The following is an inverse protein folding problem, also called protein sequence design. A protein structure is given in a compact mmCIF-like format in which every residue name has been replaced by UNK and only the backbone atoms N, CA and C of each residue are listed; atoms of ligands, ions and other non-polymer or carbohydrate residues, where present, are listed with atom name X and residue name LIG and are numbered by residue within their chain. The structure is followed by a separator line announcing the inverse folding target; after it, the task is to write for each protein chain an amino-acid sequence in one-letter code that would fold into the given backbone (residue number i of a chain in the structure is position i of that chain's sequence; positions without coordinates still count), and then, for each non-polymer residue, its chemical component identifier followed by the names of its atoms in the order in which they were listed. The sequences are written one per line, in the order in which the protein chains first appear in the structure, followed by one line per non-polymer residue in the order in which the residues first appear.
data_IF_381200226902
#
_entry.id   IF_381200226902
#
_cell.length_a   1.000
_cell.length_b   1.000
_cell.length_c   1.000
_cell.angle_alpha   90.00
_cell.angle_beta   90.00
_cell.angle_gamma   90.00
#
_symmetry.space_group_name_H-M   'P 1'
#
loop_
_entity.id
_entity.type
_entity.pdbx_description
1 polymer ?
#
# COMPACT_ATOMS: atom_id res chain seq x y z
N UNK A 1 -2.47 16.66 -7.57
CA UNK A 1 -3.92 16.44 -7.18
C UNK A 1 -4.11 15.16 -6.31
N UNK A 2 -3.52 13.89 -6.71
CA UNK A 2 -3.56 12.84 -6.15
C UNK A 2 -3.34 13.23 -4.23
N UNK A 3 -2.31 13.25 -4.05
CA UNK A 3 -1.41 14.13 -2.74
C UNK A 3 -2.70 14.09 -1.88
N UNK A 4 -3.45 15.40 -2.69
CA UNK A 4 -4.61 16.17 -1.85
C UNK A 4 -5.79 15.34 -1.96
N UNK A 5 -5.62 14.22 -2.72
CA UNK A 5 -7.10 13.57 -2.54
C UNK A 5 -6.66 12.45 -1.37
N UNK A 6 -5.52 11.85 -0.97
CA UNK A 6 -5.08 10.96 -0.53
C UNK A 6 -4.96 11.92 1.20
N UNK A 7 -4.91 12.84 1.04
CA UNK A 7 -5.11 13.92 2.72
C UNK A 7 -6.71 14.15 2.82
N UNK A 8 -7.56 14.04 2.02
CA UNK A 8 -8.60 14.10 2.20
C UNK A 8 -9.05 13.16 2.76
N UNK A 9 -8.71 11.85 1.94
CA UNK A 9 -9.26 10.46 2.50
C UNK A 9 -8.68 10.02 4.09
N UNK A 10 -7.37 10.09 4.55
CA UNK A 10 -6.99 10.14 5.85
C UNK A 10 -7.85 10.52 6.54
N UNK A 11 -8.08 12.14 6.51
CA UNK A 11 -8.37 13.28 7.13
C UNK A 11 -9.92 12.44 7.65
N UNK A 12 -10.58 12.19 6.91
CA UNK A 12 -11.90 11.42 6.93
C UNK A 12 -12.11 9.95 7.33
N UNK A 13 -11.32 9.27 6.79
CA UNK A 13 -11.55 7.40 7.62
C UNK A 13 -10.25 7.37 8.77
N UNK A 14 -11.22 7.22 9.76
CA UNK A 14 -10.24 7.07 10.68
C UNK A 14 -9.58 5.26 10.88
N UNK A 15 -9.62 4.52 9.92
CA UNK A 15 -8.84 3.40 9.61
C UNK A 15 -8.08 3.67 8.75
N UNK A 16 -7.55 4.57 8.41
CA UNK A 16 -6.40 5.10 7.91
C UNK A 16 -5.30 5.87 8.64
N UNK A 17 -6.30 6.48 9.76
CA UNK A 17 -5.14 6.54 10.91
C UNK A 17 -5.27 6.22 12.20
N UNK A 18 -5.51 4.42 11.78
CA UNK A 18 -5.11 3.85 12.73
C UNK A 18 -3.99 3.24 13.06
N UNK A 19 -3.25 3.30 13.86
CA UNK A 19 -1.79 2.61 14.28
C UNK A 19 -2.34 0.93 15.25
N UNK A 20 -1.15 -0.19 15.62
CA UNK A 20 -1.18 -0.38 16.97
C UNK A 20 -0.41 -0.71 17.35
N UNK A 21 -0.25 -1.05 18.90
CA UNK A 21 0.36 -1.51 19.61
C UNK A 21 -0.04 -3.44 20.28
N UNK A 22 0.86 -3.87 19.73
CA UNK A 22 0.96 -5.48 19.57
C UNK A 22 1.63 -5.84 20.81
N UNK A 23 2.92 -5.26 21.48
CA UNK A 23 3.80 -5.79 22.12
C UNK A 23 4.21 -4.69 23.48
N UNK A 24 3.52 -3.36 23.83
CA UNK A 24 3.41 -2.79 24.89
C UNK A 24 2.74 -3.31 26.14
N UNK A 25 2.12 -4.13 26.02
CA UNK A 25 1.33 -4.95 27.35
C UNK A 25 0.98 -5.78 27.21
N UNK A 26 -0.44 -6.25 28.07
CA UNK A 26 -0.93 -7.65 28.29
C UNK A 26 -2.24 -7.80 27.51
N UNK A 27 -2.82 -6.92 26.58
CA UNK A 27 -3.51 -6.92 25.18
C UNK A 27 -3.19 -6.07 24.34
N UNK A 28 -3.60 -6.48 22.88
CA UNK A 28 -2.73 -5.45 21.54
C UNK A 28 -3.82 -4.40 21.88
N UNK A 29 -3.59 -3.02 21.79
CA UNK A 29 -4.32 -2.07 21.25
C UNK A 29 -4.02 -1.11 20.08
N UNK A 30 -5.06 -0.64 19.81
CA UNK A 30 -5.24 -0.07 18.56
C UNK A 30 -6.15 1.78 18.68
N UNK A 31 -4.83 2.75 18.12
CA UNK A 31 -4.49 4.06 18.09
C UNK A 31 -5.20 4.55 17.18
N UNK A 32 -6.39 5.50 17.00
CA UNK A 32 -6.50 6.60 16.30
C UNK A 32 -5.66 7.79 16.12
N UNK A 33 -4.82 8.16 15.50
CA UNK A 33 -3.90 8.89 15.43
C UNK A 33 -4.92 10.61 14.92
N UNK A 34 -4.62 12.00 15.15
CA UNK A 34 -4.71 12.96 14.49
C UNK A 34 -4.67 12.83 13.05
N UNK A 35 -5.45 13.37 12.27
CA UNK A 35 -5.72 13.45 10.94
C UNK A 35 -4.29 14.41 10.52
N UNK A 36 -3.83 15.19 11.58
CA UNK A 36 -2.73 16.20 11.14
C UNK A 36 -1.17 15.40 11.69
N UNK A 37 -1.30 14.55 12.19
CA UNK A 37 -0.52 13.74 12.57
C UNK A 37 -0.23 12.73 11.83
N UNK A 38 -0.96 12.38 10.56
CA UNK A 38 -0.72 11.32 9.99
C UNK A 38 0.08 11.87 8.43
N UNK A 39 1.42 11.62 7.94
CA UNK A 39 1.63 11.76 6.93
C UNK A 39 0.69 11.32 5.24
N UNK A 40 0.05 12.33 4.22
CA UNK A 40 -0.49 11.62 3.47
C UNK A 40 0.23 12.25 1.86
N UNK A 41 1.66 11.17 2.17
CA UNK A 41 2.83 10.84 1.03
C UNK A 41 2.44 9.97 -0.10
N UNK A 42 2.39 10.82 -1.81
CA UNK A 42 2.27 9.66 -2.74
C UNK A 42 3.51 10.35 -3.55
N UNK A 43 5.08 9.27 -3.22
CA UNK A 43 5.90 9.35 -4.25
C UNK A 43 5.52 8.96 -5.52
N UNK A 44 6.31 10.37 -6.19
CA UNK A 44 6.43 10.32 -8.18
C UNK A 44 7.32 9.65 -8.59
N UNK A 45 7.31 8.32 -9.53
CA UNK A 45 8.37 7.75 -9.84
C UNK A 45 8.47 7.98 -11.27
N UNK A 46 9.06 8.59 -11.97
CA UNK A 46 9.17 9.17 -13.71
C UNK A 46 10.07 7.69 -14.10
N UNK A 47 8.45 7.30 -14.78
CA UNK A 47 9.20 6.20 -15.90
C UNK A 47 9.40 6.90 -17.15
N UNK A 48 8.78 8.03 -17.28
CA UNK A 48 8.83 8.47 -18.87
C UNK A 48 10.02 8.81 -19.68
N UNK A 49 9.77 8.03 -21.18
CA UNK A 49 11.19 8.15 -21.72
C UNK A 49 11.89 6.33 -21.82
N UNK A 50 11.47 5.77 -20.88
CA UNK A 50 12.22 4.40 -21.00
C UNK A 50 11.52 3.50 -21.87
N UNK A 51 12.43 3.05 -22.67
CA UNK A 51 11.70 2.13 -23.27
C UNK A 51 10.99 0.71 -22.99
N UNK A 52 10.10 0.06 -23.48
CA UNK A 52 9.09 -1.41 -23.05
C UNK A 52 10.13 -2.11 -21.44
N UNK A 53 11.17 -2.70 -22.42
CA UNK A 53 11.73 -3.78 -21.15
C UNK A 53 12.17 -2.90 -20.00
N UNK A 54 13.41 -1.67 -19.76
CA UNK A 54 13.95 -1.01 -18.98
C UNK A 54 12.43 -0.19 -18.18
N UNK A 55 11.60 0.44 -18.39
CA UNK A 55 10.22 0.36 -17.97
C UNK A 55 9.84 -1.23 -16.96
N UNK A 56 9.36 -2.33 -17.71
CA UNK A 56 9.20 -3.43 -17.37
C UNK A 56 10.15 -3.79 -15.89
N UNK A 57 11.36 -3.65 -16.00
CA UNK A 57 12.11 -3.85 -15.04
C UNK A 57 12.26 -2.99 -13.79
N UNK A 58 11.73 -1.51 -14.02
CA UNK A 58 11.97 -0.21 -12.92
C UNK A 58 10.23 -0.94 -12.25
N UNK A 59 9.19 -1.29 -12.87
CA UNK A 59 7.97 -1.81 -12.10
C UNK A 59 8.27 -2.87 -11.43
N UNK A 60 8.80 -3.84 -11.79
CA UNK A 60 8.95 -5.19 -10.91
C UNK A 60 10.28 -4.57 -9.91
N UNK A 61 11.03 -4.03 -9.85
CA UNK A 61 12.06 -3.38 -9.03
C UNK A 61 11.52 -3.12 -7.94
N UNK A 62 10.58 -2.04 -8.11
CA UNK A 62 9.45 -1.08 -6.93
C UNK A 62 8.36 -1.79 -6.30
N UNK A 63 7.62 -2.97 -6.90
CA UNK A 63 7.15 -4.02 -6.36
C UNK A 63 8.16 -5.04 -5.51
N UNK A 64 9.51 -5.13 -5.20
CA UNK A 64 9.88 -6.17 -5.01
C UNK A 64 10.14 -5.46 -3.79
N UNK A 65 10.92 -3.77 -3.53
CA UNK A 65 10.81 -2.97 -2.69
C UNK A 65 9.99 -2.67 -1.74
N UNK A 66 8.63 -2.51 -2.56
CA UNK A 66 7.68 -2.27 -1.57
C UNK A 66 7.15 -3.52 -0.94
N UNK A 67 7.16 -4.77 -1.73
CA UNK A 67 7.05 -6.05 -0.80
C UNK A 67 7.94 -6.12 0.02
N UNK A 68 9.14 -5.86 0.19
CA UNK A 68 10.65 -5.93 1.07
C UNK A 68 10.80 -4.82 2.53
N UNK A 69 9.83 -3.77 2.07
CA UNK A 69 9.60 -2.78 3.17
C UNK A 69 8.31 -3.27 4.64
N UNK A 70 8.75 -3.40 5.55
CA UNK A 70 7.63 -3.68 6.47
C UNK A 70 7.27 -2.49 6.77
N UNK A 71 5.86 -2.68 7.27
CA UNK A 71 5.10 -1.55 8.10
C UNK A 71 5.17 -1.46 9.19
N UNK A 72 5.47 -0.35 9.93
CA UNK A 72 5.72 0.29 11.31
C UNK A 72 4.18 -0.17 11.88
N UNK A 73 3.70 -0.97 12.31
CA UNK A 73 2.12 -0.99 12.88
C UNK A 73 2.03 0.15 13.75
N UNK A 74 2.82 0.81 14.72
CA UNK A 74 2.32 2.07 15.48
C UNK A 74 2.64 2.96 14.98
N UNK A 75 2.83 3.19 13.29
CA UNK A 75 2.76 4.74 12.60
C UNK A 75 1.72 4.61 11.35
N UNK A 76 0.55 4.83 11.62
CA UNK A 76 -0.01 5.02 10.13
C UNK A 76 0.08 6.17 9.05
N UNK A 77 -0.20 6.23 7.80
CA UNK A 77 -1.09 5.00 7.45
C UNK A 77 -0.26 3.51 6.79
N UNK A 78 -0.78 2.58 7.43
CA UNK A 78 -0.75 1.31 6.72
C UNK A 78 -0.66 1.13 5.56
N UNK A 79 -1.01 1.84 4.64
CA UNK A 79 -1.40 1.77 3.21
C UNK A 79 -0.51 2.77 2.67
N UNK A 80 0.35 2.65 2.08
CA UNK A 80 1.04 3.23 0.96
C UNK A 80 0.46 3.75 -1.12
N UNK A 81 1.07 4.93 -0.82
CA UNK A 81 0.67 5.10 -2.63
C UNK A 81 1.59 5.31 -3.00
N UNK A 82 1.78 4.94 -4.41
CA UNK A 82 2.33 5.74 -5.50
C UNK A 82 2.34 5.83 -6.61
N UNK A 83 2.91 7.06 -7.59
CA UNK A 83 2.36 7.02 -8.58
C UNK A 83 4.08 6.58 -9.50
N UNK A 84 3.41 6.24 -10.12
CA UNK A 84 4.52 5.85 -11.87
C UNK A 84 4.28 6.34 -13.01
N UNK A 85 4.82 7.70 -12.92
CA UNK A 85 4.41 8.13 -14.44
C UNK A 85 4.67 7.33 -15.95
N UNK A 86 4.12 6.93 -16.28
CA UNK A 86 4.26 6.22 -17.91
C UNK A 86 4.49 7.03 -19.17
N UNK A 87 4.16 8.04 -19.82
CA UNK A 87 4.28 9.20 -19.91
C UNK A 87 3.47 10.27 -19.91
N UNK A 88 3.30 11.37 -20.60
CA UNK A 88 2.53 12.47 -20.64
C UNK A 88 0.41 12.60 -20.06
N UNK A 89 0.13 11.25 -20.51
CA UNK A 89 -1.11 10.92 -20.19
C UNK A 89 -1.38 9.78 -18.89
N UNK A 90 -0.46 9.20 -18.76
CA UNK A 90 -0.40 7.75 -18.44
C UNK A 90 0.15 7.59 -17.12
N UNK A 91 -0.44 6.73 -15.60
CA UNK A 91 0.86 6.38 -14.95
C UNK A 91 0.30 5.48 -13.80
N UNK A 92 0.64 4.55 -13.46
CA UNK A 92 -0.12 3.69 -12.50
C UNK A 92 -0.42 4.45 -11.21
N UNK A 93 -0.86 3.11 -10.45
CA UNK A 93 -0.98 3.98 -9.00
C UNK A 93 -0.39 2.41 -8.72
N UNK A 94 1.05 2.65 -8.15
CA UNK A 94 0.94 1.51 -6.58
C UNK A 94 0.24 1.81 -5.89
N UNK A 95 -0.59 0.71 -5.40
CA UNK A 95 -0.82 0.55 -3.38
C UNK A 95 -0.07 -0.87 -2.78
N UNK A 96 0.33 0.13 -1.51
CA UNK A 96 0.77 -1.24 -0.54
C UNK A 96 0.05 -1.28 0.39
N UNK A 97 -0.33 -2.00 0.88
CA UNK A 97 -1.26 -2.03 2.25
C UNK A 97 -1.02 -3.27 3.05
N UNK A 98 -1.40 -3.10 4.66
CA UNK A 98 -1.45 -3.81 5.58
C UNK A 98 -2.93 -4.43 5.76
N UNK A 99 -2.64 -5.88 5.39
CA UNK A 99 -4.09 -6.78 5.25
C UNK A 99 -4.66 -6.39 6.77
N UNK A 100 -4.25 -6.08 7.91
CA UNK A 100 -5.00 -5.29 9.38
C UNK A 100 -5.80 -4.67 9.45
N UNK A 101 -5.50 -3.89 8.00
CA UNK A 101 -6.50 -2.27 7.61
C UNK A 101 -7.29 -2.73 6.54
N UNK A 102 -7.42 -3.05 5.25
CA UNK A 102 -8.13 -3.21 4.28
C UNK A 102 -8.42 -4.47 4.58
N UNK A 103 -9.49 -5.18 4.60
CA UNK A 103 -10.01 -6.50 3.77
C UNK A 103 -10.11 -6.40 2.54
N UNK A 104 -9.70 -7.93 1.48
CA UNK A 104 -9.49 -7.55 0.41
C UNK A 104 -10.74 -7.06 -0.82
N UNK A 105 -11.96 -7.17 -0.09
CA UNK A 105 -12.93 -6.37 -0.67
C UNK A 105 -13.12 -4.67 -0.50
N UNK A 106 -12.10 -4.01 0.45
CA UNK A 106 -12.48 -2.66 0.55
C UNK A 106 -11.31 -2.11 -0.32
N UNK A 107 -10.21 -3.16 -0.76
CA UNK A 107 -9.29 -2.85 -2.12
C UNK A 107 -10.49 -2.47 -3.32
N UNK A 108 -11.36 -3.41 -3.56
CA UNK A 108 -12.16 -3.54 -4.55
C UNK A 108 -12.82 -2.31 -4.81
N UNK A 109 -13.54 -1.58 -3.88
CA UNK A 109 -14.28 -0.60 -3.81
C UNK A 109 -13.40 0.93 -3.67
N UNK A 110 -12.37 0.52 -3.60
CA UNK A 110 -11.06 2.07 -3.77
C UNK A 110 -10.92 1.71 -5.49
N UNK A 111 -11.33 1.06 -6.16
CA UNK A 111 -10.57 0.03 -7.41
C UNK A 111 -11.59 0.04 -8.52
N UNK A 112 -12.09 0.90 -8.53
CA UNK A 112 -14.09 0.64 -9.73
C UNK A 112 -13.39 1.31 -11.33
N UNK A 113 -11.74 1.52 -11.00
CA UNK A 113 -11.86 1.40 -12.69
C UNK A 113 -10.22 0.89 -13.22
N UNK A 114 -10.35 -0.27 -14.33
CA UNK A 114 -9.59 -0.31 -15.02
C UNK A 114 -8.27 -1.87 -14.64
N UNK A 115 -9.00 -3.01 -14.17
CA UNK A 115 -7.84 -4.57 -14.49
C UNK A 115 -9.04 -5.39 -15.49
N UNK A 116 -8.42 -5.21 -16.79
CA UNK A 116 -8.37 -5.74 -17.62
C UNK A 116 -7.30 -6.72 -18.58
N UNK A 117 -7.09 -7.72 -18.57
CA UNK A 117 -5.93 -8.21 -19.50
C UNK A 117 -4.34 -8.65 -19.06
N UNK A 118 -4.58 -9.73 -17.67
CA UNK A 118 -3.72 -11.13 -18.52
C UNK A 118 -4.08 -12.16 -17.89
N UNK A 119 -4.04 -13.38 -18.11
CA UNK A 119 -4.39 -14.79 -17.14
C UNK A 119 -3.23 -15.52 -17.17
N UNK A 120 -2.95 -15.22 -16.15
CA UNK A 120 -2.01 -16.04 -15.09
C UNK A 120 -1.77 -15.83 -13.67
N UNK A 121 -2.95 -15.32 -12.79
CA UNK A 121 -2.06 -15.32 -11.20
C UNK A 121 -2.83 -16.22 -10.52
N UNK A 122 -2.11 -17.20 -10.33
CA UNK A 122 -2.66 -17.98 -8.94
C UNK A 122 -2.51 -17.07 -7.27
N UNK A 123 -3.01 -16.99 -6.83
CA UNK A 123 -2.20 -16.47 -5.37
C UNK A 123 -1.29 -17.72 -4.80
N UNK A 124 -0.24 -17.66 -4.86
CA UNK A 124 0.07 -18.57 -3.99
C UNK A 124 0.29 -18.03 -2.58
N UNK A 125 -0.34 -18.62 -1.75
CA UNK A 125 -0.87 -18.97 -0.21
C UNK A 125 0.35 -19.16 0.56
N UNK A 126 1.74 -18.42 1.31
CA UNK A 126 2.87 -19.40 1.65
C UNK A 126 2.40 -19.44 2.87
N UNK A 127 1.36 -20.59 3.38
CA UNK A 127 1.22 -20.71 4.92
C UNK A 127 2.90 -21.29 6.07
N UNK A 128 3.34 -19.71 6.19
CA UNK A 128 4.46 -20.42 6.77
C UNK A 128 3.95 -20.55 8.23
N UNK A 129 4.25 -21.70 8.74
CA UNK A 129 3.58 -22.98 9.67
C UNK A 129 5.14 -22.38 10.58
N UNK A 130 5.40 -22.02 11.75
CA UNK A 130 6.24 -21.72 12.35
C UNK A 130 5.94 -22.81 13.59
N UNK A 131 6.97 -23.59 14.20
CA UNK A 131 6.27 -25.09 14.94
C UNK A 131 7.14 -24.26 15.92
N UNK A 132 6.47 -24.00 17.40
CA UNK A 132 7.17 -23.30 18.52
C UNK A 132 7.73 -24.96 19.16
N UNK A 133 9.04 -25.24 19.88
CA UNK A 133 9.70 -25.68 20.47
C UNK A 133 9.03 -26.23 22.12
N UNK A 134 9.50 -27.26 22.37
CA UNK A 134 8.71 -27.79 23.45
C UNK A 134 9.91 -27.89 24.41
#
# INVERSE_FOLDING_TARGET
MLARAWAILIGRHAILRTGFDLHGGQAPLQWVHLATAVAAEVPVHDLRGLDGETRRLRLRAWIEEEQATLFDWSRPPLVRLAALALDERRFALGVAEHHSVLDGWSLQSLGTSCWRSTPTFSPVSSRGKRKRPR
#
